data_IF_815511440780
#
_entry.id   IF_815511440780
#
_cell.length_a   1.000
_cell.length_b   1.000
_cell.length_c   1.000
_cell.angle_alpha   90.00
_cell.angle_beta   90.00
_cell.angle_gamma   90.00
#
_symmetry.space_group_name_H-M   'P 1'
#
loop_
_entity.id
_entity.type
_entity.pdbx_description
1 polymer ?
#
# COMPACT_ATOMS: atom_id res chain seq x y z
N UNK A 1 -28.81 36.32 56.44
CA UNK A 1 -28.83 36.84 55.17
C UNK A 1 -29.32 35.74 53.82
N UNK A 2 -30.19 36.03 53.37
CA UNK A 2 -31.22 35.49 52.84
C UNK A 2 -31.01 35.34 51.09
N UNK A 3 -29.91 34.15 50.66
CA UNK A 3 -29.54 34.38 49.23
C UNK A 3 -31.03 33.99 48.51
N UNK A 4 -31.14 34.50 47.37
CA UNK A 4 -32.13 34.45 46.29
C UNK A 4 -32.22 33.46 46.09
N UNK A 5 -33.67 32.83 45.97
CA UNK A 5 -33.56 31.74 45.24
C UNK A 5 -32.86 31.59 43.67
N UNK A 6 -33.16 32.16 43.20
CA UNK A 6 -32.70 32.56 41.72
C UNK A 6 -31.00 32.68 41.80
N UNK A 7 -30.50 32.74 42.71
CA UNK A 7 -28.44 32.55 42.73
C UNK A 7 -28.38 31.42 43.10
N UNK A 8 -28.90 30.38 43.89
CA UNK A 8 -29.15 29.27 43.98
C UNK A 8 -29.60 28.42 42.84
N UNK A 9 -30.04 28.10 41.84
CA UNK A 9 -29.88 27.54 40.41
C UNK A 9 -28.89 27.39 39.57
N UNK A 10 -28.66 29.01 39.49
CA UNK A 10 -27.24 29.40 38.75
C UNK A 10 -26.11 28.93 39.40
N UNK A 11 -25.74 28.98 40.60
CA UNK A 11 -24.69 27.99 41.36
C UNK A 11 -24.86 26.10 41.11
N UNK A 12 -25.74 26.14 40.74
CA UNK A 12 -25.87 24.26 40.57
C UNK A 12 -25.83 24.45 38.76
N UNK A 13 -26.08 25.13 38.16
CA UNK A 13 -25.49 24.85 36.89
C UNK A 13 -24.02 25.07 36.54
N UNK A 14 -23.47 26.32 37.47
CA UNK A 14 -22.49 26.37 36.97
C UNK A 14 -21.63 25.23 37.61
N UNK A 15 -21.90 24.49 38.79
CA UNK A 15 -21.16 23.14 39.21
C UNK A 15 -21.06 22.05 38.56
N UNK A 16 -22.58 22.10 37.57
CA UNK A 16 -23.03 20.96 36.82
C UNK A 16 -21.98 21.19 35.12
N UNK A 17 -21.66 22.22 34.62
CA UNK A 17 -21.07 22.54 33.64
C UNK A 17 -19.69 22.31 34.32
N UNK A 18 -18.86 22.75 35.46
CA UNK A 18 -17.64 22.43 36.03
C UNK A 18 -17.50 20.94 36.16
N UNK A 19 -18.09 20.17 36.74
CA UNK A 19 -18.09 18.92 36.52
C UNK A 19 -17.84 17.97 35.23
N UNK A 20 -19.06 18.92 34.91
CA UNK A 20 -19.04 17.92 32.74
C UNK A 20 -18.01 18.07 32.06
N UNK A 21 -17.20 19.28 31.87
CA UNK A 21 -16.46 19.87 31.64
C UNK A 21 -14.76 19.15 32.55
N UNK A 22 -14.87 18.88 32.93
CA UNK A 22 -14.09 18.12 33.97
C UNK A 22 -13.89 16.77 33.79
N UNK A 23 -15.12 16.10 33.67
CA UNK A 23 -15.29 15.02 33.22
C UNK A 23 -14.98 15.09 31.66
N UNK A 24 -14.99 15.65 30.90
CA UNK A 24 -14.82 15.37 29.53
C UNK A 24 -13.50 15.67 28.98
N UNK A 25 -12.29 16.42 30.11
CA UNK A 25 -10.60 16.56 30.22
C UNK A 25 -10.46 15.20 30.85
N UNK A 26 -11.36 14.76 31.63
CA UNK A 26 -10.97 13.29 32.12
C UNK A 26 -10.66 12.22 31.76
N UNK A 27 -12.00 12.29 30.08
CA UNK A 27 -12.28 10.75 29.62
C UNK A 27 -11.19 11.87 27.99
N UNK A 28 -11.52 11.88 28.09
CA UNK A 28 -10.31 13.29 26.63
C UNK A 28 -9.04 13.32 27.40
N UNK A 29 -8.58 12.91 28.17
CA UNK A 29 -7.15 13.19 28.76
C UNK A 29 -6.57 11.79 29.35
N UNK A 30 -7.25 11.06 29.79
CA UNK A 30 -7.17 9.67 30.31
C UNK A 30 -6.52 8.24 29.73
N UNK A 31 -6.74 8.56 28.09
CA UNK A 31 -5.60 8.20 27.56
C UNK A 31 -4.66 8.09 27.03
N UNK A 32 -3.60 7.46 27.54
CA UNK A 32 -2.13 7.31 26.76
C UNK A 32 -1.54 8.68 26.26
N UNK A 33 -0.46 8.58 27.40
CA UNK A 33 1.06 9.63 26.74
C UNK A 33 2.07 9.00 25.43
N UNK A 34 1.17 8.99 24.01
CA UNK A 34 1.02 8.78 22.66
C UNK A 34 1.13 9.65 22.38
N UNK A 35 2.38 10.30 21.95
CA UNK A 35 2.66 11.74 21.16
C UNK A 35 1.67 11.88 19.85
N UNK A 36 1.17 13.12 19.83
CA UNK A 36 0.24 13.16 18.91
C UNK A 36 1.35 13.67 17.17
N UNK A 37 1.89 12.35 16.97
CA UNK A 37 2.57 12.31 15.77
C UNK A 37 1.30 12.64 15.12
N UNK A 38 2.01 14.38 13.89
CA UNK A 38 1.85 15.08 13.30
C UNK A 38 1.37 13.87 12.12
N UNK A 39 0.54 13.31 11.83
CA UNK A 39 0.09 12.21 10.74
C UNK A 39 0.21 13.19 9.28
N UNK A 40 1.93 13.23 8.91
CA UNK A 40 2.21 13.75 7.54
C UNK A 40 1.12 13.38 6.49
N UNK A 41 -0.24 14.02 5.91
CA UNK A 41 -1.36 13.74 5.08
C UNK A 41 0.12 13.83 3.35
N UNK A 42 0.05 12.59 3.42
CA UNK A 42 0.18 12.19 1.37
C UNK A 42 -0.94 12.43 1.28
N UNK A 43 -0.70 13.19 -0.26
CA UNK A 43 -1.80 13.01 -1.22
C UNK A 43 -2.05 11.63 -1.85
N UNK A 44 -2.77 10.92 -1.86
CA UNK A 44 -3.23 9.56 -2.93
C UNK A 44 -2.34 10.21 -4.43
N UNK A 45 -2.44 11.68 -4.95
CA UNK A 45 -2.13 11.81 -6.37
C UNK A 45 -0.99 11.84 -6.50
N UNK A 46 -0.06 12.16 -5.12
CA UNK A 46 1.45 11.92 -5.23
C UNK A 46 2.29 10.34 -5.33
N UNK A 47 1.54 9.91 -4.93
CA UNK A 47 2.16 8.47 -5.31
C UNK A 47 1.48 7.16 -6.31
N UNK A 48 0.14 7.44 -6.25
CA UNK A 48 -0.95 6.43 -7.28
C UNK A 48 -0.22 6.56 -8.73
N UNK A 49 0.62 5.90 -8.92
CA UNK A 49 0.66 6.08 -10.59
C UNK A 49 -0.93 6.12 -11.51
N UNK A 50 -0.45 6.75 -12.93
CA UNK A 50 -1.30 7.27 -13.98
C UNK A 50 -1.17 7.33 -15.29
N UNK A 51 -2.17 6.77 -16.13
CA UNK A 51 -1.88 6.87 -17.97
C UNK A 51 -1.58 5.36 -18.13
N UNK A 52 -1.24 5.36 -19.49
CA UNK A 52 -0.30 3.91 -19.99
C UNK A 52 1.23 3.66 -19.68
N UNK A 53 1.15 2.41 -18.85
CA UNK A 53 2.55 2.43 -18.49
C UNK A 53 4.09 2.14 -20.04
N UNK A 54 4.92 2.84 -19.96
CA UNK A 54 5.62 2.83 -21.36
C UNK A 54 5.87 1.38 -22.03
N UNK A 55 6.30 1.53 -22.89
CA UNK A 55 6.49 0.42 -23.26
C UNK A 55 5.05 -0.45 -23.66
N UNK A 56 4.99 -1.06 -22.48
CA UNK A 56 4.17 -2.32 -22.07
C UNK A 56 2.77 -2.41 -22.23
N UNK A 57 2.46 -1.03 -22.18
CA UNK A 57 1.00 -0.66 -21.70
C UNK A 57 0.10 -1.16 -22.68
N UNK A 58 0.50 -0.23 -23.79
CA UNK A 58 -0.26 -0.23 -25.13
C UNK A 58 -0.33 -2.10 -25.74
N UNK A 59 0.77 -2.30 -25.78
CA UNK A 59 0.92 -3.93 -26.26
C UNK A 59 -0.16 -4.66 -25.46
N UNK A 60 0.10 -5.06 -24.41
CA UNK A 60 -0.95 -5.12 -23.60
C UNK A 60 -2.42 -5.07 -23.53
N UNK A 61 -2.37 -3.81 -23.79
CA UNK A 61 -3.83 -2.93 -23.95
C UNK A 61 -4.47 -2.56 -22.40
N UNK A 62 -3.24 -2.13 -21.23
CA UNK A 62 -3.63 -2.11 -19.89
C UNK A 62 -3.14 -0.64 -19.78
N UNK A 63 -4.33 0.02 -18.27
CA UNK A 63 -3.08 1.30 -18.44
C UNK A 63 -3.48 1.36 -16.66
N UNK A 64 -2.61 2.05 -15.75
CA UNK A 64 -2.62 2.13 -14.24
C UNK A 64 -4.27 3.03 -14.11
N UNK A 65 -4.75 3.64 -14.98
CA UNK A 65 -6.17 4.21 -14.83
C UNK A 65 -7.56 3.27 -14.42
N UNK A 66 -6.92 2.03 -14.88
CA UNK A 66 -8.07 0.80 -15.06
C UNK A 66 -8.23 0.37 -13.78
N UNK A 67 -6.86 0.62 -13.12
CA UNK A 67 -6.82 -0.18 -11.81
C UNK A 67 -7.46 0.89 -10.73
N UNK A 68 -8.73 0.79 -10.13
CA UNK A 68 -9.60 1.61 -9.21
C UNK A 68 -10.27 1.34 -8.70
N UNK A 69 -10.48 1.57 -7.25
CA UNK A 69 -11.77 0.96 -5.91
C UNK A 69 -12.83 1.38 -7.19
N UNK A 70 -12.82 2.67 -8.05
CA UNK A 70 -14.44 2.95 -8.62
C UNK A 70 -15.10 1.89 -10.01
N UNK A 71 -13.78 0.70 -10.36
CA UNK A 71 -13.73 0.32 -11.27
C UNK A 71 -12.83 -1.18 -11.35
N UNK A 72 -13.85 -1.63 -10.33
CA UNK A 72 -13.21 -3.05 -9.96
C UNK A 72 -13.55 -3.99 -11.21
N UNK A 73 -14.13 -4.02 -12.23
CA UNK A 73 -14.36 -4.49 -13.38
C UNK A 73 -12.95 -4.67 -14.46
N UNK A 74 -12.48 -3.30 -14.07
CA UNK A 74 -10.97 -3.03 -15.22
C UNK A 74 -10.45 -3.79 -14.33
N UNK A 75 -9.92 -3.30 -12.91
CA UNK A 75 -9.03 -3.79 -12.18
C UNK A 75 -8.92 -5.55 -12.32
N UNK A 76 -10.34 -5.99 -12.15
CA UNK A 76 -10.01 -7.13 -12.45
C UNK A 76 -9.77 -7.74 -13.60
N UNK A 77 -9.66 -7.01 -14.99
CA UNK A 77 -9.60 -7.34 -16.26
C UNK A 77 -7.55 -7.58 -16.86
N UNK A 78 -7.39 -6.36 -15.90
CA UNK A 78 -6.04 -6.05 -15.80
C UNK A 78 -5.26 -7.54 -15.10
N UNK A 79 -5.60 -7.37 -13.99
CA UNK A 79 -5.18 -8.77 -12.67
C UNK A 79 -5.44 -9.84 -13.66
N UNK A 80 -6.10 -10.21 -14.66
CA UNK A 80 -6.32 -11.73 -15.13
C UNK A 80 -5.88 -11.74 -16.52
N UNK A 81 -5.68 -10.42 -16.86
CA UNK A 81 -4.16 -10.44 -18.01
C UNK A 81 -2.93 -10.70 -17.21
N UNK A 82 -2.43 -10.04 -16.96
CA UNK A 82 -0.94 -10.28 -16.47
C UNK A 82 -1.08 -11.76 -15.16
N UNK A 83 -2.05 -12.13 -14.36
CA UNK A 83 -2.11 -13.54 -13.97
C UNK A 83 -2.23 -14.55 -14.77
N UNK A 84 -2.66 -14.18 -16.10
CA UNK A 84 -2.35 -15.81 -17.24
C UNK A 84 -0.98 -15.53 -17.63
N UNK A 85 -0.32 -14.48 -17.65
CA UNK A 85 1.04 -14.73 -18.11
C UNK A 85 1.58 -15.53 -17.32
N UNK A 86 1.65 -14.61 -15.83
CA UNK A 86 1.85 -16.19 -14.78
C UNK A 86 1.99 -17.77 -14.83
N UNK A 87 0.68 -17.85 -15.80
CA UNK A 87 0.52 -19.35 -15.58
C UNK A 87 0.46 -19.71 -16.70
N UNK A 88 1.10 -19.04 -17.64
CA UNK A 88 1.33 -19.47 -19.21
C UNK A 88 2.92 -19.63 -19.48
N UNK A 89 3.53 -18.37 -18.91
CA UNK A 89 5.10 -18.28 -19.15
C UNK A 89 5.90 -19.00 -18.06
N UNK A 90 6.82 -19.51 -18.98
CA UNK A 90 7.84 -20.59 -17.65
C UNK A 90 9.20 -19.85 -17.95
N UNK A 91 9.71 -19.45 -16.97
CA UNK A 91 10.92 -19.04 -17.19
C UNK A 91 12.19 -19.68 -16.76
N UNK A 92 13.47 -19.86 -17.20
CA UNK A 92 13.95 -21.30 -17.02
C UNK A 92 16.19 -20.46 -17.29
N UNK A 93 16.99 -20.86 -16.91
CA UNK A 93 18.25 -20.28 -16.92
C UNK A 93 18.51 -18.71 -16.20
N UNK A 94 19.25 -17.67 -17.52
CA UNK A 94 19.06 -16.49 -16.79
C UNK A 94 18.27 -15.93 -16.54
N UNK A 95 17.14 -16.28 -17.14
CA UNK A 95 16.07 -14.99 -16.82
C UNK A 95 15.25 -15.84 -15.61
N UNK A 96 14.61 -16.98 -15.30
CA UNK A 96 14.69 -17.16 -14.13
C UNK A 96 15.89 -16.84 -12.65
N UNK A 97 16.92 -17.10 -13.23
CA UNK A 97 17.76 -16.17 -11.98
C UNK A 97 17.72 -15.03 -11.83
N UNK A 98 17.31 -14.13 -13.20
CA UNK A 98 16.80 -12.56 -13.31
C UNK A 98 15.47 -12.09 -12.53
N UNK A 99 14.45 -13.03 -12.65
CA UNK A 99 13.23 -13.04 -11.70
C UNK A 99 13.48 -13.19 -10.70
N UNK A 100 14.27 -14.36 -10.09
CA UNK A 100 14.48 -14.52 -8.71
C UNK A 100 15.22 -13.14 -8.11
N UNK A 101 16.40 -12.84 -8.66
CA UNK A 101 16.46 -11.39 -8.26
C UNK A 101 15.83 -9.97 -7.85
N UNK A 102 15.16 -10.17 -9.18
CA UNK A 102 14.02 -8.70 -9.01
C UNK A 102 12.93 -9.20 -7.87
N UNK A 103 12.50 -10.41 -7.65
CA UNK A 103 11.10 -10.37 -6.22
C UNK A 103 11.70 -11.19 -5.32
N UNK A 104 12.84 -11.76 -5.31
CA UNK A 104 12.82 -11.79 -3.93
C UNK A 104 14.88 -11.24 -3.36
N UNK A 105 15.42 -10.91 -4.27
CA UNK A 105 16.57 -10.46 -3.58
C UNK A 105 16.72 -9.24 -3.24
N UNK A 106 16.81 -8.35 -4.71
CA UNK A 106 17.13 -6.90 -5.19
C UNK A 106 16.11 -6.33 -4.35
N UNK A 107 16.80 -5.48 -3.42
CA UNK A 107 16.21 -4.35 -2.19
C UNK A 107 15.17 -5.35 -1.46
N UNK A 108 15.52 -6.81 -1.39
CA UNK A 108 14.98 -7.67 -0.44
C UNK A 108 13.65 -8.25 -0.94
N UNK A 109 12.82 -7.56 -1.96
CA UNK A 109 12.09 -7.80 -3.00
C UNK A 109 10.49 -7.69 -3.08
N UNK A 110 9.97 -8.05 -3.52
CA UNK A 110 8.48 -7.09 -3.96
C UNK A 110 7.78 -7.52 -2.23
N UNK A 111 7.21 -6.82 -1.68
CA UNK A 111 6.84 -7.59 -0.22
C UNK A 111 5.26 -7.92 -0.56
N UNK A 112 4.84 -9.11 0.10
CA UNK A 112 3.33 -9.46 -0.03
C UNK A 112 2.55 -9.98 1.44
N UNK A 113 3.06 -8.49 2.09
CA UNK A 113 2.49 -8.64 3.51
C UNK A 113 0.64 -8.13 3.69
N UNK A 114 0.25 -7.78 2.49
CA UNK A 114 -1.46 -7.17 2.70
C UNK A 114 -2.37 -8.45 2.90
N UNK A 115 -2.21 -9.58 1.94
CA UNK A 115 -2.98 -10.36 2.14
C UNK A 115 -2.78 -11.84 2.61
N UNK A 116 -1.69 -12.18 2.86
CA UNK A 116 -1.86 -13.68 3.81
C UNK A 116 -0.27 -13.98 4.16
N UNK A 117 0.70 -12.25 4.18
CA UNK A 117 1.45 -12.50 5.49
C UNK A 117 2.88 -12.84 4.80
N UNK A 118 2.56 -13.12 3.74
CA UNK A 118 4.37 -13.81 2.59
C UNK A 118 5.09 -12.92 2.73
N UNK A 119 6.55 -13.63 2.28
CA UNK A 119 7.32 -12.39 2.63
C UNK A 119 7.92 -11.91 1.57
N UNK A 120 7.54 -12.02 -0.02
CA UNK A 120 7.90 -11.97 -0.98
C UNK A 120 6.71 -12.99 -2.14
N UNK A 121 6.21 -12.26 -3.16
CA UNK A 121 5.76 -12.59 -4.07
C UNK A 121 6.32 -14.34 -4.47
N UNK A 122 7.26 -14.62 -4.07
CA UNK A 122 7.36 -16.22 -4.49
C UNK A 122 8.79 -16.36 -3.52
N UNK A 123 9.16 -17.85 -3.59
CA UNK A 123 10.12 -18.51 -2.32
C UNK A 123 11.46 -17.99 -3.36
N UNK A 124 12.30 -18.17 -2.71
CA UNK A 124 14.04 -18.08 -3.08
C UNK A 124 14.13 -19.01 -4.14
N UNK A 125 13.53 -20.22 -4.53
CA UNK A 125 13.74 -20.61 -5.59
C UNK A 125 12.57 -20.19 -6.58
N UNK A 126 12.14 -19.13 -6.86
CA UNK A 126 11.56 -18.81 -7.43
C UNK A 126 9.47 -19.67 -7.92
N UNK A 127 9.27 -20.01 -7.13
CA UNK A 127 7.98 -20.81 -6.92
C UNK A 127 7.09 -19.67 -6.25
N UNK A 128 6.06 -20.02 -6.48
CA UNK A 128 4.76 -19.11 -5.88
C UNK A 128 4.83 -19.15 -4.80
N UNK A 129 4.95 -17.47 -3.60
CA UNK A 129 4.87 -17.59 -2.59
C UNK A 129 3.46 -17.84 -1.70
N UNK A 130 2.39 -17.34 -2.89
CA UNK A 130 1.04 -17.15 -2.53
C UNK A 130 0.17 -17.28 -3.68
N UNK A 131 -1.52 -18.00 -3.63
CA UNK A 131 -2.65 -17.97 -4.74
C UNK A 131 -3.17 -16.19 -5.24
N UNK A 132 -2.75 -15.47 -3.91
CA UNK A 132 -3.28 -14.13 -4.70
C UNK A 132 -3.57 -13.88 -5.99
N UNK A 133 -4.51 -12.80 -6.36
CA UNK A 133 -4.67 -12.62 -7.52
C UNK A 133 -3.85 -11.45 -8.09
N UNK A 134 -3.58 -10.62 -7.10
CA UNK A 134 -2.36 -9.76 -7.19
C UNK A 134 -1.06 -10.04 -7.31
N UNK A 135 -0.59 -11.42 -6.70
CA UNK A 135 0.16 -11.86 -6.63
C UNK A 135 0.63 -12.83 -7.67
N UNK A 136 -0.26 -13.36 -8.43
CA UNK A 136 0.01 -13.70 -10.24
C UNK A 136 -0.32 -12.75 -10.64
N UNK A 137 -0.81 -11.43 -10.64
CA UNK A 137 -0.63 -10.31 -11.46
C UNK A 137 0.71 -9.41 -11.67
N UNK A 138 1.29 -9.85 -10.50
CA UNK A 138 3.04 -9.55 -10.08
C UNK A 138 3.76 -10.13 -10.96
N UNK A 139 3.92 -11.55 -10.56
CA UNK A 139 4.60 -12.21 -11.09
C UNK A 139 4.23 -12.72 -12.38
N UNK A 140 3.41 -12.20 -12.97
CA UNK A 140 2.93 -12.50 -14.53
C UNK A 140 3.53 -11.04 -15.35
N UNK A 141 3.67 -9.81 -14.76
CA UNK A 141 4.01 -8.97 -15.46
C UNK A 141 5.80 -8.68 -15.38
N UNK A 142 6.30 -9.13 -14.45
CA UNK A 142 7.56 -9.54 -14.12
C UNK A 142 8.19 -10.61 -15.42
N UNK A 143 7.53 -11.43 -15.42
CA UNK A 143 7.72 -12.69 -16.69
C UNK A 143 7.49 -11.80 -17.82
N UNK A 144 6.71 -10.92 -18.25
CA UNK A 144 5.98 -10.62 -19.91
C UNK A 144 7.48 -9.52 -19.91
N UNK A 145 7.85 -8.87 -18.40
CA UNK A 145 9.02 -7.43 -18.80
C UNK A 145 10.54 -8.33 -18.81
N UNK A 146 10.38 -9.54 -18.50
CA UNK A 146 12.04 -10.06 -18.84
C UNK A 146 12.33 -10.16 -19.95
N UNK A 147 10.90 -11.18 -20.50
CA UNK A 147 11.09 -11.85 -22.03
C UNK A 147 11.11 -11.40 -23.07
N UNK A 148 10.28 -10.25 -23.04
CA UNK A 148 9.85 -9.18 -24.32
C UNK A 148 10.87 -7.49 -24.27
N UNK A 149 11.22 -7.31 -22.82
CA UNK A 149 11.77 -5.86 -22.53
C UNK A 149 13.23 -6.37 -21.75
N UNK A 150 13.42 -7.29 -21.22
CA UNK A 150 14.61 -7.77 -20.55
C UNK A 150 16.18 -6.35 -21.27
N UNK A 151 15.97 -6.26 -22.47
CA UNK A 151 17.42 -5.37 -22.68
C UNK A 151 16.73 -3.92 -22.59
N UNK A 152 15.44 -3.30 -22.59
CA UNK A 152 14.97 -1.79 -22.36
C UNK A 152 14.49 -1.58 -21.17
N UNK A 153 14.51 -2.71 -20.25
CA UNK A 153 14.37 -2.60 -18.69
C UNK A 153 15.66 -3.56 -17.93
N UNK A 154 15.98 -2.45 -16.92
CA UNK A 154 16.99 -3.05 -15.63
C UNK A 154 15.83 -3.56 -14.57
N UNK A 155 16.46 -4.27 -14.24
CA UNK A 155 15.78 -5.14 -12.79
C UNK A 155 14.98 -4.22 -12.05
N UNK A 156 16.19 -3.04 -11.96
CA UNK A 156 15.52 -2.16 -10.50
C UNK A 156 14.08 -1.27 -11.21
N UNK A 157 13.91 -0.83 -13.28
CA UNK A 157 13.18 -0.74 -13.50
C UNK A 157 11.94 -1.32 -13.66
N UNK A 158 12.01 -2.47 -13.85
CA UNK A 158 11.19 -3.68 -13.53
C UNK A 158 10.71 -4.61 -12.01
N UNK A 159 11.31 -3.87 -10.84
CA UNK A 159 10.84 -3.36 -9.79
C UNK A 159 10.26 -2.15 -9.48
N UNK A 160 10.48 -1.26 -10.04
CA UNK A 160 9.22 0.09 -10.02
C UNK A 160 8.27 -0.15 -10.85
N UNK A 161 8.12 -0.87 -11.56
CA UNK A 161 6.90 -1.06 -12.47
C UNK A 161 6.05 -2.49 -11.56
N UNK A 162 7.00 -2.94 -11.18
CA UNK A 162 5.92 -3.92 -10.21
C UNK A 162 5.61 -3.28 -8.64
N UNK A 163 6.24 -2.32 -8.10
CA UNK A 163 5.86 -1.15 -7.22
C UNK A 163 4.43 -0.04 -7.13
N UNK A 164 4.51 0.26 -8.76
CA UNK A 164 4.19 0.95 -9.25
C UNK A 164 1.95 0.01 -9.60
N UNK A 165 2.26 -1.43 -9.77
CA UNK A 165 1.07 -2.22 -9.60
C UNK A 165 0.64 -2.30 -8.35
N UNK A 166 1.20 -2.68 -7.51
CA UNK A 166 1.24 -3.00 -5.65
C UNK A 166 0.33 -1.74 -4.72
N UNK A 167 1.17 -0.32 -5.63
CA UNK A 167 0.31 0.91 -4.78
C UNK A 167 -0.79 0.72 -5.63
N UNK A 168 -1.14 0.31 -6.99
CA UNK A 168 -2.94 0.41 -7.22
C UNK A 168 -3.53 -0.45 -6.44
N UNK A 169 -2.99 -1.63 -6.38
CA UNK A 169 -3.37 -2.64 -5.82
C UNK A 169 -4.16 -2.42 -4.58
N UNK A 170 -2.97 -1.86 -3.48
CA UNK A 170 -3.69 -1.52 -2.41
C UNK A 170 -3.09 0.47 -1.78
N UNK A 171 -3.87 0.97 -1.98
CA UNK A 171 -3.78 2.28 -2.70
C UNK A 171 -3.71 3.06 -0.87
N UNK A 172 -5.23 2.70 -0.22
CA UNK A 172 -4.79 3.39 1.13
C UNK A 172 -3.71 3.06 1.94
N UNK A 173 -3.47 1.45 1.83
CA UNK A 173 -2.13 1.13 2.62
C UNK A 173 -1.06 1.73 2.58
N UNK A 174 -0.32 2.27 0.73
CA UNK A 174 0.55 3.18 0.57
C UNK A 174 0.36 4.30 0.62
N UNK A 175 -0.75 4.75 0.87
CA UNK A 175 -0.61 6.18 1.39
C UNK A 175 -0.34 6.52 2.93
N UNK A 176 -0.76 5.73 3.50
CA UNK A 176 -0.40 5.62 5.20
C UNK A 176 0.97 5.00 5.33
N UNK A 177 1.80 4.03 4.24
CA UNK A 177 2.85 4.02 4.62
C UNK A 177 4.49 5.35 3.73
N UNK A 178 3.43 6.20 2.85
CA UNK A 178 4.10 6.87 2.42
C UNK A 178 4.14 8.00 3.62
N UNK A 179 2.96 8.47 4.10
CA UNK A 179 3.35 9.48 5.60
C UNK A 179 4.25 8.74 6.31
N UNK A 180 4.43 7.84 6.57
CA UNK A 180 5.04 7.34 7.84
C UNK A 180 6.77 7.67 7.29
N UNK A 181 7.41 7.14 5.82
CA UNK A 181 8.57 7.11 5.60
C UNK A 181 8.85 8.41 4.85
N UNK A 182 8.09 9.64 5.03
CA UNK A 182 7.76 11.29 4.60
C UNK A 182 8.35 11.70 6.07
N UNK A 183 7.58 10.75 6.90
CA UNK A 183 8.13 11.83 8.60
C UNK A 183 9.63 10.99 8.83
N UNK A 184 9.94 9.96 8.30
CA UNK A 184 10.94 9.65 8.65
C UNK A 184 12.21 9.61 7.47
N UNK A 185 12.15 11.21 6.67
CA UNK A 185 12.70 11.92 5.88
C UNK A 185 13.20 10.41 4.91
N UNK A 186 12.84 9.38 4.61
CA UNK A 186 12.92 8.52 3.41
C UNK A 186 12.33 8.84 2.50
N UNK A 187 13.21 9.09 1.17
CA UNK A 187 12.92 9.06 -0.04
C UNK A 187 11.38 8.55 -0.52
N UNK A 188 10.62 8.98 -1.05
CA UNK A 188 9.12 8.63 -1.69
C UNK A 188 9.57 8.13 -2.78
N UNK A 189 9.76 6.77 -3.06
CA UNK A 189 9.95 5.91 -4.68
C UNK A 189 9.41 4.33 -4.37
N UNK A 190 8.99 4.00 -5.33
CA UNK A 190 7.91 2.96 -5.58
C UNK A 190 8.96 1.82 -5.14
N UNK A 191 10.12 1.84 -4.88
CA UNK A 191 11.53 0.69 -4.44
C UNK A 191 10.73 0.81 -2.58
N UNK A 192 10.99 1.85 -2.13
CA UNK A 192 10.70 1.49 -0.82
C UNK A 192 9.21 1.71 -0.44
N UNK A 193 8.12 2.19 -1.11
CA UNK A 193 7.06 1.58 -1.06
C UNK A 193 6.68 0.35 -1.42
N UNK A 194 6.89 -0.37 -2.01
CA UNK A 194 6.42 -1.76 -2.90
C UNK A 194 7.20 -2.79 -2.14
N UNK A 195 8.77 -2.92 -2.21
CA UNK A 195 9.71 -3.77 -1.35
C UNK A 195 9.91 -3.70 0.05
N UNK A 196 9.95 -4.79 0.19
CA UNK A 196 10.50 -5.22 1.90
C UNK A 196 11.21 -4.68 2.60
N UNK A 197 12.38 -3.64 2.09
CA UNK A 197 12.99 -2.36 2.82
C UNK A 197 12.66 -2.06 4.35
N UNK A 198 11.13 -1.86 3.77
CA UNK A 198 10.64 -0.81 4.89
C UNK A 198 9.00 -1.34 5.29
N UNK A 199 9.05 -3.00 5.11
CA UNK A 199 7.95 -3.65 5.40
C UNK A 199 7.52 -3.64 6.43
N UNK A 200 6.00 -3.12 6.81
CA UNK A 200 5.50 -2.94 8.17
C UNK A 200 6.00 -1.76 8.72
N UNK A 201 6.48 -0.55 8.13
CA UNK A 201 7.11 0.70 8.58
C UNK A 201 5.67 1.42 9.49
N UNK A 202 4.58 1.03 8.35
CA UNK A 202 3.17 1.70 9.06
C UNK A 202 2.68 1.44 10.30
N UNK A 203 2.87 0.22 10.96
CA UNK A 203 2.70 -0.46 12.26
C UNK A 203 1.33 -0.43 12.02
N UNK A 204 0.70 -0.83 10.65
CA UNK A 204 -1.22 -1.18 11.02
C UNK A 204 -1.70 0.31 10.91
N UNK A 205 -0.95 1.32 11.09
CA UNK A 205 -1.37 2.55 11.01
C UNK A 205 -2.10 3.44 9.77
N UNK A 206 -1.71 2.33 8.55
CA UNK A 206 -2.01 2.33 7.54
C UNK A 206 -3.39 1.87 6.74
N UNK A 207 -4.72 2.02 6.82
CA UNK A 207 -6.34 1.54 6.29
C UNK A 207 -6.30 1.68 4.71
N UNK A 208 -6.72 0.82 4.56
CA UNK A 208 -7.29 0.51 2.80
C UNK A 208 -7.92 -0.86 2.18
N UNK A 209 -8.49 -1.17 1.53
CA UNK A 209 -9.14 -2.02 1.39
C UNK A 209 -8.32 -2.43 -0.40
N UNK A 210 -7.82 -4.13 -0.82
CA UNK A 210 -7.32 -4.65 -2.15
C UNK A 210 -8.52 -4.07 -3.34
N UNK A 211 -8.03 -3.41 -4.26
CA UNK A 211 -8.45 -3.55 -5.55
C UNK A 211 -8.15 -4.48 -6.55
N UNK A 212 -9.64 -5.09 -7.04
CA UNK A 212 -9.49 -6.57 -7.80
C UNK A 212 -9.55 -7.65 -6.76
N UNK A 213 -9.32 -8.34 -7.50
CA UNK A 213 -8.14 -9.89 -7.02
C UNK A 213 -9.94 -10.79 -6.42
N UNK A 214 -11.22 -10.18 -7.22
CA UNK A 214 -12.03 -11.13 -6.77
C UNK A 214 -12.47 -12.60 -8.12
#
# INVERSE_FOLDING_TARGET
>A
MKIKKKDFESYIQIGIIVILTAVLFYNLGGGSTGGAIGVGVVSASDIIPSGVPAIYGEELGITYDDVSPDNAQKANAAIRLLGNIDRTETLEGADLERYINILYTLHDGISCEYCCGARSIIFEDGKPACGCAHSYAMRGLTKYLIINHGDEFTDEEILIENGKWKVLFFPGIHEGKAAVLKEQGVELNYINLASNKYRGVEKGQASGGMVGGC
#
